data_IF_738511817952
#
_entry.id   IF_738511817952
#
_cell.length_a   1.000
_cell.length_b   1.000
_cell.length_c   1.000
_cell.angle_alpha   90.00
_cell.angle_beta   90.00
_cell.angle_gamma   90.00
#
_symmetry.space_group_name_H-M   'P 1'
#
loop_
_entity.id
_entity.type
_entity.pdbx_description
1 polymer ?
#
# COMPACT_ATOMS: atom_id res chain seq x y z
N UNK A 1 -7.76 8.85 -10.54
CA UNK A 1 -8.44 9.23 -9.62
C UNK A 1 -9.97 9.75 -9.78
N UNK A 2 -10.72 10.65 -10.37
CA UNK A 2 -11.53 11.18 -10.59
C UNK A 2 -12.74 10.38 -10.76
N UNK A 3 -12.73 9.18 -11.64
CA UNK A 3 -13.86 8.45 -12.19
C UNK A 3 -14.21 7.45 -10.82
N UNK A 4 -12.93 6.83 -10.48
CA UNK A 4 -13.31 5.83 -8.88
C UNK A 4 -14.26 6.82 -7.75
N UNK A 5 -13.58 8.02 -7.69
CA UNK A 5 -14.17 8.70 -6.61
C UNK A 5 -15.86 8.86 -7.09
N UNK A 6 -15.57 9.33 -8.14
CA UNK A 6 -16.74 9.57 -8.43
C UNK A 6 -18.01 8.69 -8.66
N UNK A 7 -17.81 6.82 -9.09
CA UNK A 7 -18.35 5.62 -8.72
C UNK A 7 -18.81 5.58 -7.20
N UNK A 8 -17.68 6.06 -6.40
CA UNK A 8 -17.85 5.95 -4.60
C UNK A 8 -18.67 6.92 -4.24
N UNK A 9 -18.65 7.74 -4.85
CA UNK A 9 -19.97 9.09 -4.44
C UNK A 9 -21.30 9.24 -4.89
N UNK A 10 -21.49 8.63 -6.13
CA UNK A 10 -22.59 8.42 -6.60
C UNK A 10 -23.30 7.26 -6.15
N UNK A 11 -22.67 6.36 -5.59
CA UNK A 11 -23.05 4.58 -4.57
C UNK A 11 -23.17 5.49 -3.10
N UNK A 12 -22.68 6.34 -2.71
CA UNK A 12 -22.80 7.38 -1.12
C UNK A 12 -21.79 6.40 -0.34
N UNK A 13 -20.98 5.74 -1.01
CA UNK A 13 -19.82 5.27 0.26
C UNK A 13 -18.64 5.96 0.46
N UNK A 14 -18.17 6.00 2.07
CA UNK A 14 -17.30 6.45 2.24
C UNK A 14 -15.64 5.47 2.47
N UNK A 15 -14.69 6.63 2.27
CA UNK A 15 -13.33 5.64 1.45
C UNK A 15 -12.48 6.93 2.27
N UNK A 16 -10.78 6.34 2.24
CA UNK A 16 -10.11 6.83 2.41
C UNK A 16 -8.82 7.32 1.06
N UNK A 17 -8.78 8.52 1.22
CA UNK A 17 -7.99 9.06 -0.45
C UNK A 17 -6.92 9.35 0.09
N UNK A 18 -5.85 8.92 -0.02
CA UNK A 18 -4.42 8.56 0.72
C UNK A 18 -3.40 9.22 -0.49
N UNK A 19 -2.62 10.64 -0.30
CA UNK A 19 -2.14 11.26 -1.39
C UNK A 19 -0.56 11.36 -0.28
N UNK A 20 0.41 12.10 -1.19
CA UNK A 20 1.64 12.13 -0.71
C UNK A 20 1.80 13.87 -1.33
N UNK A 21 2.12 14.34 -0.15
CA UNK A 21 1.82 16.12 -0.29
C UNK A 21 3.15 16.57 0.47
N UNK A 22 4.59 16.99 -0.36
CA UNK A 22 5.86 17.47 0.51
C UNK A 22 6.60 16.51 1.31
N UNK A 23 6.53 14.96 0.68
CA UNK A 23 6.45 13.84 1.54
C UNK A 23 5.73 13.46 2.38
N UNK A 24 4.58 14.10 3.34
CA UNK A 24 3.66 13.75 4.17
C UNK A 24 2.67 12.73 3.39
N UNK A 25 2.55 11.65 4.19
CA UNK A 25 1.26 11.41 3.30
C UNK A 25 -0.11 12.00 4.38
N UNK A 26 -0.90 12.33 3.26
CA UNK A 26 -2.16 12.80 3.71
C UNK A 26 -3.18 11.59 3.29
N UNK A 27 -3.85 11.82 3.94
CA UNK A 27 -5.53 10.85 4.13
C UNK A 27 -6.41 11.57 4.48
N UNK A 28 -7.38 11.68 3.21
CA UNK A 28 -8.91 12.23 3.15
C UNK A 28 -9.87 11.61 3.62
N UNK A 29 -11.11 11.78 4.13
CA UNK A 29 -12.08 11.33 5.01
C UNK A 29 -13.35 11.78 5.22
N UNK A 30 -14.69 11.21 4.64
CA UNK A 30 -15.98 11.89 4.76
C UNK A 30 -16.63 12.34 6.20
N UNK A 31 -16.80 11.13 5.90
CA UNK A 31 -17.55 10.25 7.00
C UNK A 31 -17.41 9.30 7.31
N UNK A 32 -18.22 8.18 8.84
CA UNK A 32 -18.50 6.97 8.93
C UNK A 32 -19.32 6.60 8.91
N UNK A 33 -20.05 5.21 8.57
CA UNK A 33 -21.36 5.33 8.63
C UNK A 33 -21.50 3.68 9.58
N UNK A 34 -20.17 3.31 9.53
CA UNK A 34 -20.79 1.87 10.71
C UNK A 34 -19.53 1.98 11.44
N UNK A 35 -19.60 1.63 12.48
CA UNK A 35 -18.59 1.51 14.07
C UNK A 35 -16.98 1.31 13.45
N UNK A 36 -17.06 0.10 12.79
CA UNK A 36 -16.17 -0.83 12.01
C UNK A 36 -14.98 0.31 11.16
N UNK A 37 -15.17 1.21 10.46
CA UNK A 37 -15.00 2.65 9.95
C UNK A 37 -14.53 3.55 10.73
N UNK A 38 -15.00 3.54 11.81
CA UNK A 38 -14.37 4.24 12.94
C UNK A 38 -13.88 3.65 13.68
N UNK A 39 -13.05 2.42 13.70
CA UNK A 39 -11.92 1.88 14.80
C UNK A 39 -11.06 1.68 13.80
N UNK A 40 -11.50 1.55 12.43
CA UNK A 40 -10.39 1.90 11.31
C UNK A 40 -9.43 3.01 11.60
N UNK A 41 -10.15 3.72 11.21
CA UNK A 41 -9.67 5.10 11.38
C UNK A 41 -8.77 5.78 12.85
N UNK A 42 -9.54 5.20 13.82
CA UNK A 42 -8.88 5.90 14.86
C UNK A 42 -7.60 4.05 15.37
N UNK A 43 -7.66 3.08 14.97
CA UNK A 43 -6.32 2.82 14.70
C UNK A 43 -5.54 3.37 13.57
N UNK A 44 -5.64 3.52 13.00
CA UNK A 44 -4.79 3.99 11.64
C UNK A 44 -4.15 5.16 11.98
N UNK A 45 -4.45 6.59 12.41
CA UNK A 45 -4.59 7.65 12.95
C UNK A 45 -3.29 8.08 14.34
N UNK A 46 -3.20 6.83 14.84
CA UNK A 46 -1.67 6.40 16.10
C UNK A 46 -0.60 6.78 15.32
N UNK A 47 -0.41 6.33 13.54
CA UNK A 47 0.81 6.43 13.21
C UNK A 47 1.18 7.62 13.40
N UNK A 48 2.17 7.82 13.86
CA UNK A 48 3.13 9.53 13.63
C UNK A 48 3.09 9.63 12.10
N UNK A 49 3.17 9.03 11.16
CA UNK A 49 3.65 8.98 10.10
C UNK A 49 2.29 9.57 8.95
N UNK A 50 1.14 9.56 9.53
CA UNK A 50 -0.30 9.76 8.71
C UNK A 50 -1.18 11.06 9.27
N UNK A 51 -1.45 11.36 8.51
CA UNK A 51 -2.04 12.57 8.81
C UNK A 51 -3.56 12.53 8.67
N UNK A 52 -4.26 13.06 9.18
CA UNK A 52 -5.66 12.98 9.08
C UNK A 52 -6.70 13.97 8.16
N UNK A 53 -7.24 14.46 7.15
CA UNK A 53 -7.86 15.87 7.17
C UNK A 53 -9.64 15.19 6.68
N UNK A 54 -10.25 15.73 7.36
CA UNK A 54 -11.79 16.00 7.11
C UNK A 54 -11.97 16.60 5.74
N UNK A 55 -12.77 15.90 4.94
CA UNK A 55 -13.20 16.28 3.51
C UNK A 55 -12.20 15.60 2.41
N UNK A 56 -12.62 16.10 1.27
CA UNK A 56 -12.20 15.50 -0.28
C UNK A 56 -11.01 16.63 -0.74
N UNK A 57 -9.87 16.00 -0.95
CA UNK A 57 -9.06 17.33 -1.80
C UNK A 57 -9.63 17.71 -2.76
N UNK A 58 -9.41 19.22 -3.05
CA UNK A 58 -9.51 19.87 -4.03
C UNK A 58 -8.62 19.33 -5.43
N UNK A 59 -8.63 19.08 -6.72
CA UNK A 59 -8.70 17.72 -7.87
C UNK A 59 -7.96 18.13 -8.33
N UNK A 60 -6.55 18.56 -7.48
CA UNK A 60 -5.76 18.34 -8.40
C UNK A 60 -4.15 17.54 -7.91
N UNK A 61 -4.70 16.64 -6.32
CA UNK A 61 -4.22 15.71 -6.13
C UNK A 61 -4.16 14.31 -6.45
N UNK A 62 -3.29 13.32 -7.23
CA UNK A 62 -3.48 12.15 -7.28
C UNK A 62 -3.42 10.87 -6.33
N UNK A 63 -4.34 10.22 -6.16
CA UNK A 63 -4.08 9.53 -4.53
C UNK A 63 -2.99 8.42 -5.03
N UNK A 64 -2.19 7.96 -3.95
CA UNK A 64 -1.43 6.95 -4.40
C UNK A 64 -2.02 5.43 -4.04
N UNK A 65 -3.25 5.55 -3.63
CA UNK A 65 -4.00 4.50 -3.38
C UNK A 65 -5.32 5.40 -2.79
N UNK A 66 -6.47 4.09 -2.97
CA UNK A 66 -8.17 4.58 -2.18
C UNK A 66 -8.24 3.48 -1.46
N UNK A 67 -8.45 3.68 -0.52
CA UNK A 67 -8.70 2.33 0.37
C UNK A 67 -10.76 2.86 1.06
N UNK A 68 -11.15 1.37 1.22
CA UNK A 68 -12.85 1.43 1.19
C UNK A 68 -13.05 0.27 2.31
N UNK A 69 -13.30 0.44 3.15
CA UNK A 69 -13.89 -0.57 4.48
C UNK A 69 -15.53 -1.07 4.16
N UNK A 70 -15.70 -1.81 3.74
CA UNK A 70 -17.32 -2.32 4.02
C UNK A 70 -17.76 -3.96 4.26
N UNK A 71 -18.50 -4.19 3.93
CA UNK A 71 -19.11 -5.57 3.67
C UNK A 71 -18.35 -6.22 2.62
N UNK A 72 -18.16 -7.83 2.39
CA UNK A 72 -17.65 -8.29 1.49
C UNK A 72 -18.66 -7.86 0.20
N UNK A 73 -19.76 -8.40 0.43
CA UNK A 73 -20.88 -7.53 -1.16
C UNK A 73 -20.78 -6.43 -1.68
N UNK A 74 -20.37 -5.29 -0.55
CA UNK A 74 -20.19 -3.66 -1.24
C UNK A 74 -19.06 -3.97 -2.00
N UNK A 75 -17.88 -4.76 -1.32
CA UNK A 75 -16.67 -4.67 -2.02
C UNK A 75 -16.49 -5.36 -2.94
N UNK A 76 -16.82 -6.59 -3.31
CA UNK A 76 -16.95 -6.72 -4.64
C UNK A 76 -17.87 -6.20 -6.04
N UNK A 77 -19.27 -5.63 -5.60
CA UNK A 77 -20.01 -4.80 -5.83
C UNK A 77 -19.10 -3.76 -6.73
N UNK A 78 -18.13 -2.86 -5.68
CA UNK A 78 -17.28 -1.96 -6.32
C UNK A 78 -15.98 -2.88 -7.23
N UNK A 79 -15.89 -3.81 -6.66
CA UNK A 79 -14.91 -4.44 -8.34
C UNK A 79 -15.72 -4.45 -9.16
N UNK A 80 -16.70 -5.30 -9.58
CA UNK A 80 -17.04 -5.60 -10.54
C UNK A 80 -17.55 -4.12 -11.40
N UNK A 81 -17.72 -3.41 -11.04
CA UNK A 81 -18.21 -1.80 -11.28
C UNK A 81 -17.41 -1.12 -12.01
N UNK A 82 -15.71 -1.46 -11.30
CA UNK A 82 -14.63 -0.67 -11.79
C UNK A 82 -14.35 -1.64 -12.99
N UNK A 83 -14.49 -2.95 -13.50
CA UNK A 83 -14.41 -3.75 -14.39
C UNK A 83 -15.36 -3.26 -15.54
N UNK A 84 -16.69 -3.20 -15.22
CA UNK A 84 -17.81 -2.55 -16.33
C UNK A 84 -17.08 -1.52 -16.77
N UNK A 85 -17.08 -0.44 -16.10
CA UNK A 85 -16.46 0.43 -16.69
C UNK A 85 -15.19 0.37 -17.36
N UNK A 86 -14.31 -0.37 -17.44
CA UNK A 86 -13.23 -0.95 -17.86
C UNK A 86 -11.34 -0.74 -17.11
N UNK A 87 -12.36 0.11 -16.42
CA UNK A 87 -10.91 0.54 -15.29
C UNK A 87 -9.77 -0.83 -14.87
N UNK A 88 -9.92 -1.71 -14.74
CA UNK A 88 -9.30 -3.05 -14.24
C UNK A 88 -8.19 -3.16 -15.02
N UNK A 89 -8.05 -2.71 -16.14
CA UNK A 89 -6.31 -2.67 -17.03
C UNK A 89 -5.49 -1.65 -16.15
N UNK A 90 -5.92 -0.72 -15.77
CA UNK A 90 -4.84 0.36 -15.22
C UNK A 90 -5.26 0.36 -13.26
N UNK A 91 -5.87 -0.34 -12.98
CA UNK A 91 -5.61 -0.39 -11.68
C UNK A 91 -5.29 -2.09 -10.98
N UNK A 92 -4.72 -2.02 -9.90
CA UNK A 92 -4.85 -3.76 -8.84
C UNK A 92 -5.30 -3.16 -7.46
N UNK A 93 -6.18 -4.13 -7.20
CA UNK A 93 -6.87 -4.27 -6.39
C UNK A 93 -6.40 -5.31 -5.11
N UNK A 94 -6.72 -5.25 -3.85
CA UNK A 94 -6.16 -6.04 -2.70
C UNK A 94 -7.18 -6.13 -1.68
N UNK A 95 -7.69 -7.18 -1.86
CA UNK A 95 -8.81 -7.36 -0.92
C UNK A 95 -8.28 -8.13 0.24
N UNK A 96 -8.26 -7.57 1.34
CA UNK A 96 -8.21 -8.53 2.84
C UNK A 96 -9.31 -8.63 2.96
N UNK A 97 -9.51 -10.02 3.50
CA UNK A 97 -10.87 -10.36 3.59
C UNK A 97 -10.85 -10.73 5.28
N UNK A 98 -12.30 -9.96 6.03
CA UNK A 98 -12.50 -10.40 7.74
C UNK A 98 -11.20 -9.83 7.92
N UNK A 99 -10.92 -8.20 7.65
CA UNK A 99 -10.07 -7.16 8.17
C UNK A 99 -10.85 -6.70 9.70
N UNK A 100 -12.01 -6.81 9.94
CA UNK A 100 -12.90 -6.72 11.16
C UNK A 100 -13.89 -7.82 10.77
N UNK A 101 -14.60 -8.06 11.54
CA UNK A 101 -15.62 -8.93 11.62
C UNK A 101 -16.79 -8.73 10.90
N UNK A 102 -16.98 -9.68 9.58
CA UNK A 102 -17.77 -9.06 8.56
C UNK A 102 -17.56 -8.10 7.42
N UNK A 103 -16.12 -7.88 7.49
CA UNK A 103 -15.71 -6.58 6.78
C UNK A 103 -14.61 -6.43 6.23
N UNK A 104 -14.76 -6.41 4.64
CA UNK A 104 -13.78 -6.67 3.90
C UNK A 104 -12.89 -4.65 3.47
N UNK A 105 -11.04 -4.80 3.60
CA UNK A 105 -10.55 -4.12 3.25
C UNK A 105 -10.05 -3.93 1.80
N UNK A 106 -10.89 -2.84 0.93
CA UNK A 106 -10.05 -3.18 -0.29
C UNK A 106 -9.47 -1.75 -0.67
N UNK A 107 -8.35 -2.08 -1.16
CA UNK A 107 -7.19 -1.07 -1.08
C UNK A 107 -7.06 -1.24 -3.02
N UNK A 108 -6.81 0.07 -3.48
CA UNK A 108 -7.46 0.21 -4.58
C UNK A 108 -5.97 1.39 -5.26
N UNK A 109 -5.06 0.93 -6.25
CA UNK A 109 -4.12 0.97 -6.53
C UNK A 109 -3.92 1.43 -8.25
N UNK A 110 -2.74 2.43 -8.47
CA UNK A 110 -1.84 2.52 -10.09
C UNK A 110 -1.82 0.85 -10.64
N UNK A 111 -2.13 0.30 -11.30
CA UNK A 111 -1.36 -1.01 -11.88
C UNK A 111 -0.02 -0.91 -11.76
N UNK A 112 0.99 0.24 -11.84
CA UNK A 112 2.29 0.12 -12.01
C UNK A 112 2.51 0.28 -10.52
N UNK A 113 2.22 0.53 -9.42
CA UNK A 113 2.18 0.55 -7.90
C UNK A 113 2.69 -1.33 -7.33
N UNK A 114 3.63 -1.59 -8.48
CA UNK A 114 3.91 -3.41 -7.97
C UNK A 114 5.53 -2.69 -7.01
N UNK A 115 6.02 -3.98 -6.10
CA UNK A 115 7.28 -3.88 -5.39
C UNK A 115 8.43 -3.36 -6.09
N UNK A 116 8.45 -4.30 -7.57
CA UNK A 116 9.07 -4.18 -8.44
C UNK A 116 9.46 -2.72 -8.75
N UNK A 117 8.06 -2.23 -9.57
CA UNK A 117 8.38 -1.04 -9.91
C UNK A 117 8.90 -0.07 -9.09
N UNK A 118 8.52 -0.04 -7.76
CA UNK A 118 8.59 1.08 -6.71
C UNK A 118 10.31 0.47 -6.29
N UNK A 119 11.16 -0.29 -6.62
CA UNK A 119 11.86 -0.75 -6.16
C UNK A 119 12.66 -0.12 -7.06
N UNK A 120 12.56 -0.43 -8.31
CA UNK A 120 13.46 0.45 -9.52
C UNK A 120 13.28 2.15 -9.38
N UNK A 121 12.47 2.20 -9.43
CA UNK A 121 12.01 4.14 -9.18
C UNK A 121 12.91 4.19 -7.47
N UNK A 122 12.95 3.68 -6.47
CA UNK A 122 13.95 3.79 -5.64
C UNK A 122 15.49 4.10 -5.59
N UNK A 123 15.50 2.98 -6.49
CA UNK A 123 17.17 2.96 -6.80
C UNK A 123 17.61 4.00 -7.47
N UNK A 124 16.48 4.28 -8.43
CA UNK A 124 16.80 5.68 -9.60
C UNK A 124 17.09 6.56 -8.94
N UNK A 125 16.09 7.08 -8.09
CA UNK A 125 15.91 8.56 -6.85
C UNK A 125 17.44 8.52 -6.12
N UNK A 126 17.34 7.33 -5.86
CA UNK A 126 18.93 6.92 -4.77
C UNK A 126 20.15 6.82 -5.07
N UNK A 127 20.19 6.72 -6.98
CA UNK A 127 21.13 6.47 -7.50
C UNK A 127 22.00 5.18 -7.02
N UNK A 128 21.00 4.14 -7.00
CA UNK A 128 21.26 3.18 -6.08
C UNK A 128 22.07 1.54 -7.22
N UNK A 129 23.06 1.70 -7.42
CA UNK A 129 23.48 0.56 -8.53
C UNK A 129 23.08 -0.90 -8.27
N UNK A 130 23.46 -1.60 -7.34
CA UNK A 130 23.15 -2.57 -6.33
C UNK A 130 22.29 -2.34 -5.18
N UNK A 131 21.68 -3.44 -5.04
CA UNK A 131 20.57 -3.73 -3.59
C UNK A 131 20.44 -5.22 -3.40
N UNK A 132 20.35 -5.58 -2.22
CA UNK A 132 20.07 -6.56 -1.89
C UNK A 132 18.55 -6.71 -0.85
N UNK A 133 17.66 -6.87 -1.43
CA UNK A 133 16.19 -6.99 -1.28
C UNK A 133 16.20 -8.53 -0.36
N UNK A 134 15.62 -8.02 1.34
CA UNK A 134 15.21 -9.16 2.22
C UNK A 134 13.89 -9.22 2.32
N UNK A 135 13.01 -10.32 2.22
CA UNK A 135 11.87 -10.51 2.52
C UNK A 135 11.03 -11.79 2.73
N UNK A 136 9.71 -12.41 2.92
CA UNK A 136 9.39 -13.32 2.57
C UNK A 136 9.25 -13.96 1.42
N UNK A 137 8.74 -13.06 0.38
CA UNK A 137 8.51 -13.49 -1.05
C UNK A 137 9.57 -13.82 -2.08
N UNK A 138 9.53 -14.62 -2.70
CA UNK A 138 10.43 -15.16 -3.53
C UNK A 138 9.99 -14.07 -4.67
N UNK A 139 9.18 -13.61 -5.16
CA UNK A 139 9.03 -12.42 -6.57
C UNK A 139 9.94 -11.48 -6.45
N UNK A 140 10.37 -11.00 -5.81
CA UNK A 140 11.33 -9.68 -5.75
C UNK A 140 12.70 -9.94 -4.72
N UNK A 141 12.64 -11.05 -3.35
CA UNK A 141 13.77 -10.88 -2.64
C UNK A 141 14.65 -11.65 -3.19
N UNK A 142 16.08 -11.09 -2.99
CA UNK A 142 17.13 -12.03 -3.31
C UNK A 142 17.41 -12.42 -1.93
N UNK A 143 17.15 -12.46 -0.86
CA UNK A 143 17.32 -12.92 0.46
C UNK A 143 15.67 -13.59 1.05
N UNK A 144 15.30 -14.58 1.01
CA UNK A 144 14.02 -15.22 1.50
C UNK A 144 14.21 -14.84 3.26
N UNK A 145 13.61 -14.55 4.20
CA UNK A 145 13.64 -14.82 5.56
C UNK A 145 12.39 -15.38 6.14
N UNK A 146 12.03 -16.28 5.95
CA UNK A 146 10.91 -16.94 7.03
C UNK A 146 10.28 -16.20 7.97
N UNK A 147 8.84 -15.91 7.90
CA UNK A 147 8.01 -15.25 8.82
C UNK A 147 8.66 -13.88 8.85
N UNK A 148 9.04 -13.15 8.37
CA UNK A 148 9.23 -11.44 8.36
C UNK A 148 10.03 -11.44 9.89
N UNK A 149 10.66 -12.37 10.70
CA UNK A 149 11.01 -12.23 12.05
C UNK A 149 12.14 -11.04 11.83
N UNK A 150 11.97 -9.81 12.52
CA UNK A 150 13.02 -8.69 12.61
C UNK A 150 14.96 -9.39 13.15
N UNK A 151 14.68 -10.24 13.94
CA UNK A 151 15.80 -11.13 14.46
C UNK A 151 16.56 -11.70 12.91
N UNK A 152 15.78 -12.75 12.20
CA UNK A 152 16.14 -13.25 11.32
C UNK A 152 16.49 -12.55 10.33
N UNK A 153 15.85 -11.22 9.78
CA UNK A 153 16.41 -10.40 9.36
C UNK A 153 17.52 -9.99 9.20
N UNK A 154 18.30 -9.27 10.52
CA UNK A 154 19.47 -8.73 11.36
C UNK A 154 20.26 -9.76 10.98
N UNK A 155 20.12 -11.00 11.45
CA UNK A 155 21.46 -11.93 11.31
C UNK A 155 21.86 -12.23 9.65
N UNK A 156 20.45 -12.13 9.08
CA UNK A 156 20.85 -12.50 7.46
C UNK A 156 21.90 -11.47 6.47
N UNK A 157 21.24 -10.01 7.48
CA UNK A 157 22.12 -8.96 7.06
C UNK A 157 23.76 -9.22 7.49
N UNK A 158 23.62 -9.68 8.63
CA UNK A 158 24.79 -9.64 8.90
C UNK A 158 26.06 -10.88 8.67
N UNK A 159 25.31 -12.10 8.36
CA UNK A 159 25.68 -12.99 7.97
C UNK A 159 26.49 -12.34 6.55
N UNK A 160 25.51 -11.76 5.51
CA UNK A 160 26.06 -11.09 4.15
C UNK A 160 26.67 -10.30 3.94
N UNK A 161 27.00 -8.96 5.23
CA UNK A 161 28.12 -8.07 5.72
C UNK A 161 29.33 -9.08 5.46
N UNK A 162 29.38 -9.98 6.60
CA UNK A 162 30.50 -10.73 6.84
C UNK A 162 31.17 -10.99 5.98
N UNK A 163 30.40 -12.21 4.95
CA UNK A 163 30.61 -12.62 4.15
C UNK A 163 31.56 -11.47 2.93
N UNK A 164 31.00 -10.52 2.32
CA UNK A 164 31.22 -9.30 2.01
C UNK A 164 32.60 -8.77 2.52
N UNK A 165 32.71 -9.05 3.55
CA UNK A 165 34.39 -8.42 3.78
C UNK A 165 35.33 -9.45 3.79
N UNK A 166 34.74 -10.46 4.48
CA UNK A 166 35.65 -11.61 3.82
C UNK A 166 36.27 -12.00 2.33
N UNK A 167 35.39 -11.67 1.21
CA UNK A 167 35.77 -11.76 0.06
C UNK A 167 36.97 -10.29 -0.55
N UNK A 168 36.93 -9.31 0.12
CA UNK A 168 37.31 -8.29 -0.03
C UNK A 168 39.00 -8.24 0.83
N UNK A 169 39.14 -9.34 1.70
CA UNK A 169 40.39 -9.33 2.43
C UNK A 169 40.98 -10.72 1.96
N UNK A 170 40.59 -11.35 1.09
CA UNK A 170 41.37 -12.23 0.34
C UNK A 170 42.12 -11.48 -0.96
N UNK A 171 43.49 -11.60 -1.19
CA UNK A 171 44.35 -10.86 -1.92
C UNK A 171 44.64 -11.98 -3.26
N UNK A 172 44.38 -10.69 -3.86
CA UNK A 172 44.49 -11.48 -5.19
C UNK A 172 45.87 -12.05 -6.11
#
# INVERSE_FOLDING_TARGET
>A
GTKITQLLDDKHLNYFYHVLKDDVLLTYYNSFDQSEQMDYYDMMRQSPYRNYIFGMPTHSYQPLYISILNTKEIIYDIIDDLIDLGLHKQLRYFVEEDYFEGMCLLKILSYEATPENMLERLKEKLDIKESIVYGSSDAICDVIVPDNDFNSIVKSIHNEYEGIQMKRRQPQ
#
